data_IF_026518566968
#
_entry.id   IF_026518566968
#
_cell.length_a   1.000
_cell.length_b   1.000
_cell.length_c   1.000
_cell.angle_alpha   90.00
_cell.angle_beta   90.00
_cell.angle_gamma   90.00
#
_symmetry.space_group_name_H-M   'P 1'
#
loop_
_entity.id
_entity.type
_entity.pdbx_description
1 polymer ?
#
# COMPACT_ATOMS: atom_id res chain seq x y z
N UNK A 1 0.16 -9.56 -10.51
CA UNK A 1 0.03 -8.31 -8.93
C UNK A 1 -0.16 -8.89 -7.49
N UNK A 2 -1.79 -8.91 -7.51
CA UNK A 2 -2.32 -9.49 -6.55
C UNK A 2 -1.33 -10.89 -5.75
N UNK A 3 -1.32 -12.11 -6.70
CA UNK A 3 -0.55 -13.30 -6.36
C UNK A 3 0.82 -13.23 -6.11
N UNK A 4 1.48 -12.21 -6.69
CA UNK A 4 3.33 -11.41 -6.38
C UNK A 4 3.07 -10.88 -5.20
N UNK A 5 2.67 -9.91 -4.78
CA UNK A 5 2.37 -9.08 -3.09
C UNK A 5 2.46 -10.48 -2.17
N UNK A 6 0.96 -11.45 -2.60
CA UNK A 6 0.34 -12.92 -1.53
C UNK A 6 1.96 -13.17 -1.60
N UNK A 7 2.45 -13.61 -2.45
CA UNK A 7 4.32 -14.37 -2.03
C UNK A 7 4.92 -13.97 -1.69
N UNK A 8 5.00 -12.46 -1.79
CA UNK A 8 6.41 -11.79 -1.60
C UNK A 8 6.22 -11.54 -0.07
N UNK A 9 5.04 -10.72 0.63
CA UNK A 9 4.60 -9.90 1.32
C UNK A 9 3.69 -10.90 2.53
N UNK A 10 3.47 -11.94 2.06
CA UNK A 10 2.27 -13.33 2.84
C UNK A 10 1.53 -12.42 3.56
N UNK A 11 1.04 -12.56 4.40
CA UNK A 11 0.12 -12.03 5.57
C UNK A 11 -0.14 -10.38 5.70
N UNK A 12 0.87 -9.81 5.06
CA UNK A 12 0.83 -8.55 5.16
C UNK A 12 0.46 -7.96 4.00
N UNK A 13 -0.07 -8.82 2.70
CA UNK A 13 -0.56 -8.28 1.34
C UNK A 13 -1.97 -8.51 2.01
N UNK A 14 -2.97 -7.66 2.24
CA UNK A 14 -4.07 -7.25 2.10
C UNK A 14 -5.12 -6.48 0.93
N UNK A 15 -6.60 -6.95 0.86
CA UNK A 15 -7.25 -6.51 0.44
C UNK A 15 -7.53 -4.57 0.45
N UNK A 16 -7.27 -3.60 -0.31
CA UNK A 16 -7.84 -2.24 0.44
C UNK A 16 -8.80 -2.33 -0.17
N UNK A 17 -10.06 -1.79 0.93
CA UNK A 17 -11.25 -1.17 0.65
C UNK A 17 -11.39 -0.37 -0.32
N UNK A 18 -12.47 0.23 -0.79
CA UNK A 18 -12.56 1.33 -1.54
C UNK A 18 -12.26 2.49 -0.52
N UNK A 19 -11.64 3.73 -0.95
CA UNK A 19 -11.17 4.57 -0.09
C UNK A 19 -12.08 5.90 -0.74
N UNK A 20 -12.80 6.68 0.47
CA UNK A 20 -13.57 7.92 -0.20
C UNK A 20 -13.07 9.16 -0.71
N UNK A 21 -11.61 8.78 -0.57
CA UNK A 21 -10.84 10.31 -0.98
C UNK A 21 -10.94 9.94 -2.75
N UNK A 22 -10.87 10.95 -3.49
CA UNK A 22 -10.06 10.96 -4.57
C UNK A 22 -8.43 10.93 -5.04
N UNK A 23 -8.03 10.87 -6.33
CA UNK A 23 -6.55 10.89 -6.99
C UNK A 23 -6.96 10.94 -8.27
N UNK A 24 -5.37 12.11 -8.48
CA UNK A 24 -5.64 11.47 -10.07
C UNK A 24 -5.00 10.74 -11.02
N UNK A 25 -4.15 9.71 -10.44
CA UNK A 25 -3.15 8.42 -10.95
C UNK A 25 -3.84 7.70 -12.29
N UNK A 26 -5.24 7.77 -12.52
CA UNK A 26 -5.86 6.74 -13.35
C UNK A 26 -5.95 7.86 -15.01
N UNK A 27 -5.56 9.58 -14.52
CA UNK A 27 -5.60 9.95 -15.87
C UNK A 27 -4.52 9.92 -16.71
N UNK A 28 -3.07 9.47 -16.11
CA UNK A 28 -1.94 9.09 -17.02
C UNK A 28 -2.55 7.78 -17.60
N UNK A 29 -2.63 6.11 -17.08
CA UNK A 29 -2.86 5.38 -17.62
C UNK A 29 -3.79 5.21 -18.91
N UNK A 30 -4.94 6.34 -18.38
CA UNK A 30 -6.00 6.05 -19.67
C UNK A 30 -5.99 6.93 -20.50
N UNK A 31 -4.76 8.34 -20.47
CA UNK A 31 -4.49 8.67 -21.72
C UNK A 31 -3.61 8.18 -23.01
N UNK A 32 -3.20 6.78 -22.21
CA UNK A 32 -2.39 6.05 -22.84
C UNK A 32 -3.30 4.57 -23.29
N UNK A 33 -4.13 4.51 -22.93
CA UNK A 33 -4.89 3.35 -22.91
C UNK A 33 -4.50 1.71 -22.62
N UNK A 34 -3.94 1.99 -21.41
CA UNK A 34 -2.95 1.09 -20.90
C UNK A 34 -3.36 0.41 -19.68
N UNK A 35 -3.75 -0.70 -18.80
CA UNK A 35 -4.55 -1.31 -17.73
C UNK A 35 -3.48 -0.84 -17.08
N UNK A 36 -4.19 -0.21 -15.57
CA UNK A 36 -3.56 0.06 -14.04
C UNK A 36 -3.81 -0.64 -13.15
N UNK A 37 -2.78 -0.31 -12.42
CA UNK A 37 -3.49 -0.96 -10.91
C UNK A 37 -2.88 -0.42 -9.68
N UNK A 38 -3.37 0.19 -8.77
CA UNK A 38 -3.33 1.35 -7.78
C UNK A 38 -3.20 0.41 -6.61
N UNK A 39 -2.27 0.61 -5.42
CA UNK A 39 -2.13 -0.36 -3.87
C UNK A 39 -1.83 1.06 -2.43
N UNK A 40 -2.38 0.84 -1.88
CA UNK A 40 -1.69 1.48 -0.46
C UNK A 40 -0.40 0.83 0.10
N UNK A 41 0.17 1.34 0.69
CA UNK A 41 1.38 1.26 2.02
C UNK A 41 0.73 1.17 3.27
N UNK A 42 1.23 0.48 3.99
CA UNK A 42 1.12 1.23 5.84
C UNK A 42 1.61 1.72 6.10
N UNK A 43 2.31 2.90 6.86
CA UNK A 43 3.13 4.16 7.27
C UNK A 43 3.25 4.13 8.67
N UNK A 44 2.15 3.41 9.47
CA UNK A 44 2.36 3.68 10.95
C UNK A 44 3.00 2.71 11.57
N UNK A 45 3.49 3.60 12.83
CA UNK A 45 4.34 2.14 13.70
C UNK A 45 3.21 0.91 13.85
N UNK A 46 4.40 0.05 13.60
CA UNK A 46 3.33 -1.66 13.47
C UNK A 46 2.75 -1.95 15.25
N UNK A 47 3.81 -2.09 15.61
CA UNK A 47 3.12 -1.87 17.48
C UNK A 47 2.20 -1.07 17.94
N UNK A 48 2.06 0.19 17.65
CA UNK A 48 0.81 1.36 17.66
C UNK A 48 0.29 0.93 16.73
N UNK A 49 -0.08 0.72 15.62
CA UNK A 49 -1.38 -0.24 15.21
C UNK A 49 -1.94 -0.81 15.66
N UNK A 50 -0.94 -1.96 15.73
CA UNK A 50 -1.55 -3.29 16.52
C UNK A 50 -2.15 -3.12 17.60
N UNK A 51 -1.93 -2.23 18.91
CA UNK A 51 -2.67 -1.74 20.10
C UNK A 51 -3.65 -1.48 19.41
N UNK A 52 -3.90 -0.04 18.39
CA UNK A 52 -4.93 0.76 17.96
C UNK A 52 -5.95 -0.99 17.33
N UNK A 53 -5.50 -1.39 16.71
CA UNK A 53 -6.68 -2.63 15.99
C UNK A 53 -6.99 -3.65 17.34
N UNK A 54 -6.38 -4.65 17.88
CA UNK A 54 -6.18 -4.97 19.18
C UNK A 54 -7.55 -4.14 20.44
N UNK A 55 -7.51 -3.01 20.23
CA UNK A 55 -8.58 -2.15 21.18
C UNK A 55 -9.71 -2.01 20.02
N UNK A 56 -9.67 -2.28 19.26
CA UNK A 56 -10.73 -1.40 18.37
C UNK A 56 -10.94 -0.04 17.96
N UNK A 57 -9.66 0.79 17.70
CA UNK A 57 -9.76 1.84 18.26
C UNK A 57 -9.02 2.63 16.99
N UNK A 58 -8.62 1.70 16.21
CA UNK A 58 -7.67 2.61 14.54
C UNK A 58 -8.87 3.80 13.86
N UNK A 59 -9.78 4.10 14.13
CA UNK A 59 -9.90 5.46 13.96
C UNK A 59 -9.66 6.43 14.81
N UNK A 60 -9.73 6.11 15.68
CA UNK A 60 -9.44 7.47 17.39
C UNK A 60 -7.79 7.23 17.63
N UNK A 61 -6.94 6.28 17.50
CA UNK A 61 -5.46 6.14 17.58
C UNK A 61 -4.63 6.31 16.83
N UNK A 62 -5.11 6.56 15.46
CA UNK A 62 -4.08 6.26 14.20
C UNK A 62 -4.37 7.80 13.29
N UNK A 63 -3.57 8.67 13.65
CA UNK A 63 -4.01 9.81 12.78
C UNK A 63 -4.22 9.57 11.46
N UNK A 64 -4.89 10.14 10.59
CA UNK A 64 -5.06 10.01 9.15
C UNK A 64 -4.37 11.09 8.36
N UNK A 65 -4.39 10.92 7.42
CA UNK A 65 -3.84 11.79 6.47
C UNK A 65 -4.33 13.45 6.43
N UNK A 66 -3.90 14.57 6.69
CA UNK A 66 -4.30 15.80 6.67
C UNK A 66 -4.34 16.39 8.48
N UNK A 67 -4.23 15.22 9.38
CA UNK A 67 -4.13 15.72 10.50
C UNK A 67 -2.98 15.70 10.76
N UNK A 68 -3.04 17.23 12.05
CA UNK A 68 -1.39 17.76 12.34
C UNK A 68 -0.28 16.82 12.99
N UNK A 69 -0.76 16.01 13.43
CA UNK A 69 0.27 15.05 14.06
C UNK A 69 0.73 13.42 13.45
N UNK A 70 -0.28 13.32 11.94
CA UNK A 70 -0.02 12.74 10.98
C UNK A 70 1.76 12.56 11.03
N UNK A 71 2.60 11.23 10.99
CA UNK A 71 4.06 11.02 10.89
C UNK A 71 4.16 9.88 10.60
N UNK A 72 4.01 9.48 9.14
CA UNK A 72 4.71 7.82 8.80
C UNK A 72 6.22 7.64 9.22
N UNK A 73 6.08 6.59 9.80
CA UNK A 73 7.56 6.36 10.47
C UNK A 73 8.50 5.78 8.82
N UNK A 74 9.91 5.97 8.92
CA UNK A 74 10.67 5.94 8.11
C UNK A 74 10.73 4.64 7.59
N UNK A 75 11.06 3.92 8.53
CA UNK A 75 10.92 1.80 8.56
C UNK A 75 9.64 1.71 9.62
N UNK A 76 8.90 0.51 8.55
CA UNK A 76 9.33 -0.32 7.83
C UNK A 76 8.70 0.32 6.35
N UNK A 77 8.01 1.61 6.51
CA UNK A 77 7.21 2.49 5.22
C UNK A 77 8.05 2.41 3.81
N UNK A 78 9.25 3.20 3.97
CA UNK A 78 9.92 2.73 3.11
C UNK A 78 10.07 2.25 2.35
N UNK A 79 10.93 0.81 2.96
CA UNK A 79 11.27 -0.16 2.66
C UNK A 79 10.41 -1.03 2.19
N UNK A 80 9.26 -1.15 2.59
CA UNK A 80 7.93 -1.87 1.90
C UNK A 80 7.39 -1.09 0.47
N UNK A 81 7.11 0.23 0.41
CA UNK A 81 7.34 1.19 -0.76
C UNK A 81 8.50 0.20 -1.77
N UNK A 82 9.88 0.92 -1.51
CA UNK A 82 10.69 0.14 -2.48
C UNK A 82 10.21 -1.24 -2.86
N UNK A 83 10.34 -2.35 -1.95
CA UNK A 83 9.89 -3.78 -2.25
C UNK A 83 8.68 -3.49 -3.17
N UNK A 84 7.44 -3.02 -3.15
CA UNK A 84 6.10 -3.22 -3.58
C UNK A 84 6.48 -2.75 -5.40
N UNK A 85 7.18 -1.67 -5.58
CA UNK A 85 7.43 -1.26 -6.71
C UNK A 85 8.33 -2.07 -7.36
N UNK A 86 9.00 -3.14 -6.55
CA UNK A 86 10.47 -3.61 -7.43
C UNK A 86 9.62 -5.10 -7.33
N UNK A 87 8.60 -5.73 -6.87
CA UNK A 87 7.77 -6.78 -7.32
C UNK A 87 6.72 -6.63 -8.09
N UNK A 88 6.26 -5.06 -7.85
CA UNK A 88 5.07 -4.83 -9.12
C UNK A 88 5.94 -4.95 -10.55
N UNK A 89 7.16 -4.81 -10.74
CA UNK A 89 8.05 -4.50 -11.79
C UNK A 89 8.74 -5.76 -12.35
N UNK A 90 9.03 -6.81 -11.20
CA UNK A 90 9.22 -7.89 -11.19
C UNK A 90 8.37 -9.28 -11.97
N UNK A 91 7.26 -8.68 -11.56
CA UNK A 91 6.04 -9.74 -11.78
C UNK A 91 5.56 -9.49 -13.39
N UNK A 92 5.74 -8.09 -14.01
CA UNK A 92 5.54 -7.83 -15.34
C UNK A 92 6.81 -8.14 -16.07
N UNK A 93 7.98 -7.60 -15.70
CA UNK A 93 8.87 -7.97 -16.25
C UNK A 93 9.89 -8.84 -16.88
N UNK A 94 9.63 -9.83 -14.97
CA UNK A 94 10.78 -11.18 -14.74
C UNK A 94 9.58 -11.90 -15.50
N UNK A 95 8.38 -12.32 -16.04
CA UNK A 95 7.65 -13.06 -17.01
C UNK A 95 8.21 -13.39 -17.96
N UNK A 96 8.35 -12.78 -19.19
CA UNK A 96 8.78 -12.27 -20.37
C UNK A 96 9.93 -13.73 -20.82
N UNK A 97 10.05 -14.91 -19.64
CA UNK A 97 10.42 -16.13 -20.30
C UNK A 97 9.72 -16.78 -19.93
N UNK A 98 8.09 -17.17 -20.06
CA UNK A 98 7.15 -17.87 -19.97
C UNK A 98 6.51 -18.48 -21.31
#
# INVERSE_FOLDING_TARGET
MADAFTSFFGDRAQSLNPVPASEDFSDIPNAFGTPYTYWGIGCIDPDTYRKAADAGRIAQDIPAPHAPNFAPVIQPTCDTGTQALVVAALDWLGGHNR
#
